data_IF_765854055552
#
_entry.id   IF_765854055552
#
_cell.length_a   1.000
_cell.length_b   1.000
_cell.length_c   1.000
_cell.angle_alpha   90.00
_cell.angle_beta   90.00
_cell.angle_gamma   90.00
#
_symmetry.space_group_name_H-M   'P 1'
#
loop_
_entity.id
_entity.type
_entity.pdbx_description
1 polymer ?
#
# COMPACT_ATOMS: atom_id res chain seq x y z
N UNK A 1 -49.91 -28.36 73.05
CA UNK A 1 -48.62 -28.34 72.89
C UNK A 1 -47.70 -27.60 71.69
N UNK A 2 -48.01 -26.42 71.62
CA UNK A 2 -46.19 -25.74 71.34
C UNK A 2 -45.70 -26.45 70.23
N UNK A 3 -44.85 -25.87 69.16
CA UNK A 3 -44.69 -24.17 69.09
C UNK A 3 -44.51 -23.83 68.21
N UNK A 4 -45.28 -22.64 67.18
CA UNK A 4 -44.99 -21.97 65.93
C UNK A 4 -43.51 -21.58 65.63
N UNK A 5 -42.95 -21.99 64.68
CA UNK A 5 -42.15 -20.38 64.59
C UNK A 5 -42.45 -19.53 63.10
N UNK A 6 -42.57 -18.48 63.85
CA UNK A 6 -42.10 -17.04 63.26
C UNK A 6 -41.66 -16.81 61.93
N UNK A 7 -41.84 -15.73 61.26
CA UNK A 7 -41.52 -15.41 59.93
C UNK A 7 -40.17 -15.49 60.10
N UNK A 8 -39.32 -15.51 58.17
CA UNK A 8 -38.26 -14.56 58.03
C UNK A 8 -38.92 -13.93 56.63
N UNK A 9 -39.52 -12.78 56.92
CA UNK A 9 -39.63 -11.45 55.24
C UNK A 9 -38.13 -11.65 55.43
N UNK A 10 -37.12 -11.66 54.69
CA UNK A 10 -36.41 -10.80 53.87
C UNK A 10 -36.75 -10.49 52.99
N UNK A 11 -36.78 -9.14 52.60
CA UNK A 11 -36.68 -8.16 51.74
C UNK A 11 -36.01 -8.06 50.98
N UNK A 12 -36.58 -8.29 49.32
CA UNK A 12 -35.96 -6.84 48.47
C UNK A 12 -34.30 -7.19 48.47
N UNK A 13 -34.97 -7.20 46.92
CA UNK A 13 -33.50 -6.64 45.88
C UNK A 13 -32.69 -8.00 45.72
N UNK A 14 -32.88 -8.34 44.50
CA UNK A 14 -31.73 -8.95 43.49
C UNK A 14 -32.04 -10.00 42.67
N UNK A 15 -33.03 -10.12 41.84
CA UNK A 15 -33.62 -10.78 41.09
C UNK A 15 -34.40 -10.83 39.94
N UNK A 16 -33.82 -9.75 38.99
CA UNK A 16 -34.03 -8.66 37.68
C UNK A 16 -33.35 -8.58 37.26
N UNK A 17 -31.66 -8.76 37.57
CA UNK A 17 -30.54 -8.79 36.43
C UNK A 17 -30.52 -10.01 35.60
N UNK A 18 -31.12 -10.42 34.98
CA UNK A 18 -31.27 -11.43 33.23
C UNK A 18 -31.94 -10.76 32.53
N UNK A 19 -32.55 -9.59 32.69
CA UNK A 19 -32.86 -8.62 31.35
C UNK A 19 -31.58 -8.45 30.51
N UNK A 20 -31.55 -8.53 29.58
CA UNK A 20 -30.52 -7.29 28.75
C UNK A 20 -29.00 -7.74 27.97
N UNK A 21 -28.85 -9.07 27.86
CA UNK A 21 -27.88 -9.72 26.90
C UNK A 21 -28.50 -10.43 25.52
N UNK A 22 -28.98 -10.09 25.58
CA UNK A 22 -29.84 -11.27 24.40
C UNK A 22 -30.74 -10.31 22.91
N UNK A 23 -30.03 -9.12 23.17
CA UNK A 23 -30.64 -8.19 21.84
C UNK A 23 -29.40 -7.20 21.37
N UNK A 24 -28.35 -7.81 20.48
CA UNK A 24 -27.66 -7.18 19.80
C UNK A 24 -27.55 -7.70 18.69
N UNK A 25 -28.59 -8.42 18.15
CA UNK A 25 -28.45 -8.40 16.92
C UNK A 25 -28.61 -7.66 15.57
N UNK A 26 -27.21 -6.56 15.71
CA UNK A 26 -27.13 -6.00 14.61
C UNK A 26 -25.81 -5.22 14.69
N UNK A 27 -24.81 -5.92 13.64
CA UNK A 27 -23.69 -6.09 12.81
C UNK A 27 -22.23 -5.19 13.68
N UNK A 28 -22.30 -6.25 14.38
CA UNK A 28 -21.08 -5.82 15.35
C UNK A 28 -20.30 -7.32 15.21
N UNK A 29 -19.13 -7.23 14.16
CA UNK A 29 -17.78 -7.76 14.32
C UNK A 29 -17.36 -7.27 15.78
N UNK A 30 -17.91 -8.17 16.94
CA UNK A 30 -17.06 -7.66 18.24
C UNK A 30 -16.20 -8.39 17.96
N UNK A 31 -15.71 -8.17 19.85
CA UNK A 31 -14.13 -8.75 20.47
C UNK A 31 -13.67 -9.54 19.77
N UNK A 32 -14.51 -10.41 19.19
CA UNK A 32 -14.28 -11.70 18.78
C UNK A 32 -14.28 -12.02 17.66
N UNK A 33 -14.31 -11.55 16.51
CA UNK A 33 -13.85 -11.70 15.37
C UNK A 33 -13.29 -12.97 14.91
N UNK A 34 -12.04 -13.33 15.31
CA UNK A 34 -11.35 -14.60 15.24
C UNK A 34 -11.70 -15.92 15.45
N UNK A 35 -12.73 -16.02 16.57
CA UNK A 35 -13.39 -16.98 16.97
C UNK A 35 -14.80 -17.46 15.70
N UNK A 36 -14.95 -16.77 15.10
CA UNK A 36 -16.12 -16.56 14.18
C UNK A 36 -15.78 -17.77 13.01
N UNK A 37 -15.36 -18.13 12.70
CA UNK A 37 -14.24 -18.91 11.93
C UNK A 37 -14.78 -20.80 12.42
N UNK A 38 -14.93 -20.90 14.04
CA UNK A 38 -15.68 -21.69 14.92
C UNK A 38 -17.25 -22.00 14.95
N UNK A 39 -17.15 -20.51 14.61
CA UNK A 39 -18.96 -20.63 14.92
C UNK A 39 -19.74 -21.37 14.01
N UNK A 40 -20.26 -22.69 14.14
CA UNK A 40 -21.24 -23.19 12.97
C UNK A 40 -22.53 -22.54 12.49
N UNK A 41 -22.97 -21.41 12.86
CA UNK A 41 -24.21 -20.69 12.18
C UNK A 41 -23.20 -19.61 11.08
N UNK A 42 -22.15 -18.70 11.66
CA UNK A 42 -22.04 -18.16 10.85
C UNK A 42 -21.05 -18.60 9.37
N UNK A 43 -20.33 -20.24 9.83
CA UNK A 43 -20.27 -21.02 8.70
C UNK A 43 -20.99 -21.63 7.74
N UNK A 44 -22.69 -21.33 8.32
CA UNK A 44 -23.44 -21.86 7.56
C UNK A 44 -23.91 -20.74 6.27
N UNK A 45 -24.00 -19.62 6.86
CA UNK A 45 -24.19 -18.34 6.53
C UNK A 45 -22.98 -17.87 5.46
N UNK A 46 -21.80 -17.90 6.19
CA UNK A 46 -20.93 -17.79 4.60
C UNK A 46 -20.67 -18.70 3.78
N UNK A 47 -21.06 -20.18 3.79
CA UNK A 47 -21.33 -21.24 2.61
C UNK A 47 -22.68 -20.98 1.88
N UNK A 48 -23.53 -20.18 2.63
CA UNK A 48 -24.77 -19.44 1.79
C UNK A 48 -24.71 -18.50 0.54
N UNK A 49 -23.81 -17.61 1.45
CA UNK A 49 -23.37 -16.39 0.60
C UNK A 49 -22.14 -17.14 -0.44
N UNK A 50 -21.91 -17.68 -0.56
CA UNK A 50 -20.26 -18.31 -1.47
C UNK A 50 -21.21 -18.69 -2.58
N UNK A 51 -22.91 -18.94 -2.66
CA UNK A 51 -23.54 -19.02 -4.09
C UNK A 51 -23.47 -17.89 -4.82
N UNK A 52 -23.46 -16.47 -4.53
CA UNK A 52 -23.24 -15.77 -5.44
C UNK A 52 -22.30 -15.23 -5.73
N UNK A 53 -21.29 -15.82 -5.63
CA UNK A 53 -20.27 -15.62 -6.29
C UNK A 53 -18.50 -15.85 -5.02
N UNK A 54 -17.58 -15.09 -5.65
CA UNK A 54 -16.17 -15.63 -4.54
C UNK A 54 -16.28 -13.94 -3.98
N UNK A 55 -16.33 -14.23 -2.26
CA UNK A 55 -15.82 -13.05 -1.54
C UNK A 55 -14.72 -11.71 -2.36
N UNK A 56 -14.92 -10.70 -2.18
CA UNK A 56 -13.80 -10.00 -2.32
C UNK A 56 -12.28 -10.34 -1.59
N UNK A 57 -12.00 -11.29 -0.73
CA UNK A 57 -11.43 -11.63 0.35
C UNK A 57 -10.71 -12.53 -0.72
N UNK A 58 -11.74 -14.06 -0.94
CA UNK A 58 -11.32 -14.91 -1.83
C UNK A 58 -10.37 -14.37 -3.24
N UNK A 59 -11.39 -13.75 -3.68
CA UNK A 59 -10.76 -12.76 -4.76
C UNK A 59 -8.90 -12.55 -4.95
N UNK A 60 -8.81 -11.57 -3.69
CA UNK A 60 -7.68 -10.76 -3.74
C UNK A 60 -6.80 -12.36 -3.00
N UNK A 61 -7.21 -13.56 -2.35
CA UNK A 61 -5.93 -14.18 -2.07
C UNK A 61 -6.09 -15.28 -3.82
N UNK A 62 -6.67 -15.58 -4.53
CA UNK A 62 -6.34 -16.30 -5.47
C UNK A 62 -5.79 -15.15 -6.48
N UNK A 63 -5.73 -13.96 -6.83
CA UNK A 63 -4.60 -13.19 -7.20
C UNK A 63 -3.22 -13.13 -6.68
N UNK A 64 -3.02 -13.20 -5.46
CA UNK A 64 -1.85 -13.85 -4.93
C UNK A 64 -1.35 -14.86 -4.69
N UNK A 65 -2.29 -15.83 -5.18
CA UNK A 65 -2.13 -17.59 -5.41
C UNK A 65 -1.15 -17.32 -7.14
N UNK A 66 -2.16 -16.45 -7.89
CA UNK A 66 -1.84 -16.51 -9.04
C UNK A 66 -0.21 -15.81 -9.35
N UNK A 67 -0.40 -14.61 -8.75
CA UNK A 67 1.42 -14.32 -8.67
C UNK A 67 2.37 -14.66 -8.12
N UNK A 68 1.90 -15.49 -6.84
CA UNK A 68 3.24 -16.28 -6.57
C UNK A 68 3.43 -17.58 -7.42
N UNK A 69 2.10 -17.88 -8.29
CA UNK A 69 2.85 -18.98 -9.16
C UNK A 69 3.09 -18.38 -10.51
N UNK A 70 3.17 -16.81 -10.82
CA UNK A 70 3.50 -16.80 -12.60
C UNK A 70 4.24 -16.67 -12.89
N UNK A 71 5.38 -17.19 -12.10
CA UNK A 71 6.76 -17.75 -12.96
C UNK A 71 6.94 -18.89 -13.73
N UNK A 72 5.93 -20.04 -12.79
CA UNK A 72 5.54 -21.68 -13.51
C UNK A 72 4.91 -21.69 -14.38
N UNK A 73 3.78 -20.44 -14.68
CA UNK A 73 3.10 -20.37 -15.97
C UNK A 73 3.65 -20.23 -17.35
N UNK A 74 2.93 -21.01 -18.21
CA UNK A 74 3.67 -20.85 -19.44
C UNK A 74 3.67 -19.68 -20.12
N UNK A 75 3.78 -19.12 -21.23
CA UNK A 75 3.80 -17.98 -22.06
C UNK A 75 2.09 -18.01 -22.18
N UNK A 76 1.60 -19.00 -22.58
CA UNK A 76 0.84 -19.21 -23.46
C UNK A 76 -0.92 -19.25 -22.22
N UNK A 77 -0.35 -19.62 -20.70
CA UNK A 77 -1.24 -19.23 -19.38
C UNK A 77 -0.73 -17.86 -19.20
N UNK A 78 0.03 -17.20 -19.05
CA UNK A 78 0.49 -15.94 -18.68
C UNK A 78 -0.54 -15.12 -19.85
N UNK A 79 -0.71 -15.66 -20.47
CA UNK A 79 -1.01 -14.78 -21.69
C UNK A 79 -2.67 -14.59 -21.40
N UNK A 80 -3.47 -15.76 -21.31
CA UNK A 80 -4.45 -15.99 -21.05
C UNK A 80 -4.97 -15.36 -20.06
N UNK A 81 -4.51 -15.80 -18.72
CA UNK A 81 -4.56 -14.59 -17.75
C UNK A 81 -4.46 -13.20 -17.71
N UNK A 82 -3.45 -12.49 -18.51
CA UNK A 82 -3.57 -11.26 -18.51
C UNK A 82 -4.67 -10.36 -19.13
N UNK A 83 -4.98 -11.40 -20.36
CA UNK A 83 -6.37 -11.26 -20.83
C UNK A 83 -7.44 -11.13 -19.95
N UNK A 84 -7.80 -12.27 -19.41
CA UNK A 84 -8.78 -12.20 -18.24
C UNK A 84 -8.22 -10.93 -16.83
N UNK A 85 -7.38 -10.81 -16.58
CA UNK A 85 -7.42 -9.60 -15.83
C UNK A 85 -7.66 -8.24 -16.06
N UNK A 86 -6.91 -8.46 -17.11
CA UNK A 86 -7.13 -7.31 -18.24
C UNK A 86 -9.29 -6.57 -18.34
N UNK A 87 -9.23 -7.71 -19.01
CA UNK A 87 -11.58 -7.37 -18.64
C UNK A 87 -12.12 -7.47 -17.77
N UNK A 88 -11.55 -7.98 -16.27
CA UNK A 88 -11.71 -7.79 -15.19
C UNK A 88 -11.88 -6.33 -14.83
N UNK A 89 -10.82 -5.72 -15.08
CA UNK A 89 -10.11 -4.79 -14.49
C UNK A 89 -10.96 -3.09 -15.52
N UNK A 90 -11.63 -4.01 -16.46
CA UNK A 90 -12.90 -2.96 -17.55
C UNK A 90 -13.64 -2.85 -16.90
N UNK A 91 -14.63 -3.90 -16.06
CA UNK A 91 -15.29 -4.11 -15.66
C UNK A 91 -16.32 -3.43 -14.24
N UNK A 92 -15.19 -2.27 -14.40
CA UNK A 92 -15.35 -1.33 -13.18
C UNK A 92 -15.27 -2.07 -11.62
N UNK A 93 -14.10 -2.93 -11.55
CA UNK A 93 -13.91 -3.46 -9.99
C UNK A 93 -14.16 -2.63 -8.86
N UNK A 94 -13.80 -3.11 -7.52
CA UNK A 94 -13.99 -2.20 -6.46
C UNK A 94 -12.03 -1.80 -6.51
N UNK A 95 -11.91 -0.52 -5.92
CA UNK A 95 -10.67 -0.23 -5.61
C UNK A 95 -9.70 -1.23 -5.74
N UNK A 96 -9.83 -2.07 -4.14
CA UNK A 96 -8.92 -2.94 -3.52
C UNK A 96 -8.78 -4.22 -4.45
N UNK A 97 -9.74 -4.46 -5.06
CA UNK A 97 -10.15 -5.31 -6.07
C UNK A 97 -9.01 -5.06 -7.35
N UNK A 98 -9.00 -3.80 -7.60
CA UNK A 98 -8.09 -3.54 -8.90
C UNK A 98 -6.81 -3.13 -8.45
N UNK A 99 -6.42 -2.45 -7.31
CA UNK A 99 -4.92 -2.92 -6.67
C UNK A 99 -4.53 -4.33 -7.01
N UNK A 100 -5.17 -5.00 -6.42
CA UNK A 100 -4.69 -6.78 -6.82
C UNK A 100 -4.52 -7.07 -8.09
N UNK A 101 -5.57 -6.70 -8.90
CA UNK A 101 -5.37 -6.77 -10.34
C UNK A 101 -4.82 -5.99 -11.11
N UNK A 102 -3.81 -4.74 -10.55
CA UNK A 102 -2.64 -4.28 -11.14
C UNK A 102 -1.51 -5.32 -10.37
N UNK A 103 -1.13 -5.64 -9.34
CA UNK A 103 0.03 -5.88 -9.12
C UNK A 103 0.41 -7.19 -9.67
N UNK A 104 -0.93 -7.87 -9.82
CA UNK A 104 -0.36 -9.19 -10.25
C UNK A 104 -0.12 -9.21 -11.77
N UNK A 105 -1.33 -8.12 -12.83
CA UNK A 105 -0.86 -7.85 -14.18
C UNK A 105 0.94 -7.42 -14.05
N UNK A 106 1.43 -6.65 -13.23
CA UNK A 106 2.88 -6.10 -12.91
C UNK A 106 3.67 -7.56 -12.87
N UNK A 107 3.58 -8.58 -12.63
CA UNK A 107 4.24 -10.36 -12.69
C UNK A 107 4.17 -10.81 -13.58
N UNK A 108 2.98 -10.43 -14.76
CA UNK A 108 3.01 -11.17 -16.10
C UNK A 108 3.81 -10.51 -17.04
N UNK A 109 4.75 -11.00 -17.31
CA UNK A 109 6.08 -10.78 -18.83
C UNK A 109 5.20 -10.74 -19.81
N UNK A 110 4.14 -10.34 -20.14
CA UNK A 110 3.18 -10.34 -21.66
C UNK A 110 2.74 -8.60 -22.00
N UNK A 111 2.57 -8.30 -23.70
CA UNK A 111 2.28 -7.49 -23.92
C UNK A 111 0.97 -7.04 -23.50
N UNK A 112 0.13 -7.68 -23.21
CA UNK A 112 -1.41 -7.65 -22.42
C UNK A 112 -1.54 -6.55 -21.36
N UNK A 113 -0.34 -7.69 -20.52
CA UNK A 113 -0.38 -7.14 -18.83
C UNK A 113 0.10 -5.80 -19.01
N UNK A 114 1.05 -5.34 -20.04
CA UNK A 114 2.03 -3.77 -19.87
C UNK A 114 0.96 -3.15 -20.87
N UNK A 115 0.04 -3.06 -21.64
CA UNK A 115 -1.34 -2.24 -21.33
C UNK A 115 -2.09 -1.82 -20.83
N UNK A 116 -2.34 -2.94 -19.91
CA UNK A 116 -3.45 -2.57 -18.60
C UNK A 116 -2.45 -1.88 -17.88
N UNK A 117 -0.80 -2.09 -17.42
CA UNK A 117 -0.30 -1.15 -16.70
C UNK A 117 -0.04 0.06 -17.06
N UNK A 118 -0.26 0.80 -18.38
CA UNK A 118 -0.26 1.66 -19.05
C UNK A 118 -1.67 2.53 -18.79
N UNK A 119 -2.69 1.79 -18.65
CA UNK A 119 -3.51 2.19 -18.30
C UNK A 119 -4.07 2.88 -17.07
N UNK A 120 -3.66 1.80 -16.01
CA UNK A 120 -3.93 1.45 -14.83
C UNK A 120 -2.85 3.23 -13.90
N UNK A 121 -1.72 3.91 -14.45
CA UNK A 121 -1.05 4.81 -14.36
C UNK A 121 -2.08 6.29 -14.37
N UNK A 122 -3.04 5.94 -14.99
CA UNK A 122 -4.20 6.91 -15.70
C UNK A 122 -5.38 6.77 -14.81
N UNK A 123 -5.61 5.68 -13.84
CA UNK A 123 -6.84 5.52 -13.02
C UNK A 123 -7.26 6.51 -12.05
N UNK A 124 -8.62 6.89 -12.14
CA UNK A 124 -9.10 7.73 -11.10
C UNK A 124 -8.76 8.03 -9.96
N UNK A 125 -8.79 6.78 -9.01
CA UNK A 125 -8.12 6.16 -7.53
C UNK A 125 -6.46 6.44 -7.77
N UNK A 126 -6.49 7.47 -6.89
CA UNK A 126 -4.66 7.47 -6.49
C UNK A 126 -3.97 5.98 -5.92
N UNK A 127 -4.52 5.08 -4.90
CA UNK A 127 -4.41 4.15 -4.83
C UNK A 127 -4.47 2.94 -5.89
N UNK A 128 -5.13 3.09 -7.12
CA UNK A 128 -4.75 1.87 -8.08
C UNK A 128 -3.39 2.78 -8.70
N UNK A 129 -3.23 3.98 -9.11
CA UNK A 129 -1.80 4.21 -9.45
C UNK A 129 -0.55 4.44 -9.15
N UNK A 130 -0.68 4.31 -7.07
CA UNK A 130 -0.05 3.73 -6.72
C UNK A 130 0.26 2.78 -6.99
N UNK A 131 -0.36 1.71 -6.91
CA UNK A 131 -0.28 0.28 -7.36
C UNK A 131 0.42 -0.26 -8.93
N UNK A 132 -0.20 0.96 -9.58
CA UNK A 132 0.50 0.66 -11.29
C UNK A 132 1.98 1.71 -10.56
N UNK A 133 2.26 2.03 -9.95
CA UNK A 133 3.67 2.39 -9.90
C UNK A 133 4.65 1.16 -9.00
N UNK A 134 4.27 0.38 -8.01
CA UNK A 134 4.94 -0.88 -7.95
C UNK A 134 4.88 -1.68 -9.11
N UNK A 135 3.75 -1.88 -9.70
CA UNK A 135 4.18 -2.98 -10.80
C UNK A 135 4.75 -2.93 -11.94
N UNK A 136 5.13 -1.22 -12.37
CA UNK A 136 5.85 -0.98 -13.44
C UNK A 136 7.43 -1.20 -12.67
N UNK A 137 7.24 -1.31 -11.25
CA UNK A 137 8.82 -1.03 -10.87
C UNK A 137 9.17 -2.58 -10.25
N UNK A 138 8.16 -3.14 -10.33
CA UNK A 138 8.26 -4.75 -10.24
C UNK A 138 8.95 -5.37 -11.85
N UNK A 139 8.46 -5.03 -12.65
CA UNK A 139 8.31 -5.46 -14.05
C UNK A 139 9.52 -4.40 -14.72
N UNK A 140 10.25 -3.52 -14.11
CA UNK A 140 11.44 -3.50 -14.41
C UNK A 140 11.72 -3.32 -16.58
N UNK A 141 12.86 -2.73 -16.55
CA UNK A 141 13.08 -2.26 -17.96
C UNK A 141 13.07 -0.78 -18.04
N UNK A 142 13.20 -0.36 -19.20
CA UNK A 142 13.48 1.00 -20.23
C UNK A 142 11.98 1.96 -19.83
N UNK A 143 10.90 1.83 -20.38
CA UNK A 143 9.31 1.30 -20.03
C UNK A 143 9.05 1.65 -19.01
N UNK A 144 9.18 0.72 -17.72
CA UNK A 144 9.02 0.81 -16.25
C UNK A 144 9.87 2.45 -16.15
N UNK A 145 10.79 2.77 -15.89
CA UNK A 145 11.78 3.80 -15.63
C UNK A 145 10.83 5.36 -16.17
N UNK A 146 10.23 5.18 -17.57
CA UNK A 146 9.82 6.14 -18.16
C UNK A 146 8.25 6.35 -18.16
N UNK A 147 7.26 5.13 -17.54
CA UNK A 147 6.56 5.69 -16.88
C UNK A 147 6.36 6.13 -15.98
N UNK A 148 7.45 5.54 -14.51
CA UNK A 148 7.69 6.57 -13.46
C UNK A 148 7.75 8.08 -13.38
N UNK A 149 9.15 7.82 -14.03
CA UNK A 149 9.67 8.84 -14.57
C UNK A 149 8.04 10.67 -14.87
N UNK A 150 7.14 9.61 -15.79
CA UNK A 150 6.14 11.05 -15.99
C UNK A 150 4.99 10.84 -14.99
N UNK A 151 5.09 10.09 -14.04
CA UNK A 151 3.77 10.02 -13.17
C UNK A 151 4.58 10.63 -11.90
N UNK A 152 5.77 10.55 -11.60
CA UNK A 152 6.94 11.61 -10.40
C UNK A 152 6.32 12.78 -11.16
N UNK A 153 6.48 13.02 -12.16
CA UNK A 153 6.20 14.62 -12.62
C UNK A 153 4.79 15.26 -12.97
N UNK A 154 3.86 14.68 -13.02
CA UNK A 154 2.81 15.09 -13.68
C UNK A 154 1.64 14.63 -12.58
N UNK A 155 1.58 14.01 -11.72
CA UNK A 155 0.84 13.25 -11.01
C UNK A 155 0.16 14.26 -10.01
N UNK A 156 -1.42 14.63 -10.05
CA UNK A 156 -1.64 15.96 -9.25
C UNK A 156 -1.67 15.24 -7.55
N UNK A 157 -1.54 13.91 -7.52
CA UNK A 157 -1.74 12.88 -5.80
C UNK A 157 -0.47 13.23 -5.21
N UNK A 158 -0.11 13.88 -3.90
CA UNK A 158 1.31 13.65 -3.84
C UNK A 158 1.83 11.92 -3.37
N UNK A 159 0.67 11.56 -2.62
CA UNK A 159 1.39 10.00 -1.96
C UNK A 159 1.35 9.32 -3.65
N UNK A 160 1.10 9.52 -4.83
CA UNK A 160 1.46 8.76 -5.31
C UNK A 160 2.76 9.59 -6.75
N UNK A 161 2.87 10.83 -6.99
CA UNK A 161 4.20 10.81 -6.78
C UNK A 161 5.56 10.77 -6.01
N UNK A 162 5.39 10.31 -4.66
CA UNK A 162 6.12 9.53 -3.37
C UNK A 162 6.09 8.09 -3.79
N UNK A 163 5.21 7.49 -4.31
CA UNK A 163 5.07 5.90 -4.70
C UNK A 163 6.19 5.87 -5.94
N UNK A 164 5.95 6.75 -7.23
CA UNK A 164 6.83 6.85 -8.05
C UNK A 164 7.88 7.10 -8.55
N UNK A 165 8.59 8.38 -7.23
CA UNK A 165 10.32 8.65 -6.81
C UNK A 165 10.48 7.34 -5.70
N UNK A 166 9.79 7.07 -5.09
CA UNK A 166 10.47 5.50 -4.24
C UNK A 166 10.59 4.28 -5.68
N UNK A 167 9.44 4.16 -6.38
CA UNK A 167 9.96 3.18 -7.25
C UNK A 167 11.24 3.20 -8.23
N UNK A 168 11.52 4.34 -8.81
CA UNK A 168 12.91 5.08 -9.57
C UNK A 168 13.71 4.62 -9.13
N UNK A 169 13.90 4.32 -7.73
CA UNK A 169 15.31 4.01 -6.89
C UNK A 169 15.59 2.78 -7.23
N UNK A 170 14.82 2.09 -7.87
CA UNK A 170 15.08 0.49 -8.32
C UNK A 170 15.77 0.55 -10.12
N UNK A 171 15.72 1.70 -10.65
CA UNK A 171 16.32 2.04 -11.99
C UNK A 171 17.50 3.19 -11.90
N UNK A 172 18.88 2.64 -12.13
CA UNK A 172 20.27 3.27 -12.37
C UNK A 172 20.32 3.62 -13.28
N UNK A 173 20.57 5.13 -13.64
CA UNK A 173 20.99 5.50 -14.21
C UNK A 173 20.86 7.30 -14.61
N UNK A 174 21.59 7.88 -15.63
CA UNK A 174 21.82 9.40 -15.63
C UNK A 174 19.84 9.53 -15.66
N UNK A 175 20.08 9.21 -16.88
CA UNK A 175 17.78 9.45 -16.27
C UNK A 175 17.26 9.69 -15.69
N UNK A 176 17.18 8.69 -14.88
CA UNK A 176 16.56 8.13 -13.38
C UNK A 176 16.91 9.39 -12.17
N UNK A 177 18.62 9.78 -12.22
CA UNK A 177 19.06 11.02 -11.51
C UNK A 177 18.52 11.87 -11.99
N UNK A 178 18.30 12.58 -12.94
CA UNK A 178 17.74 13.79 -13.61
C UNK A 178 16.63 13.78 -13.16
N UNK A 179 15.71 12.88 -13.55
CA UNK A 179 14.25 12.69 -12.97
C UNK A 179 14.03 12.83 -11.89
N UNK A 180 14.73 12.37 -10.50
CA UNK A 180 14.73 12.48 -9.25
C UNK A 180 15.52 13.73 -8.87
N UNK A 181 15.91 14.56 -9.65
CA UNK A 181 16.76 16.07 -9.43
C UNK A 181 16.15 17.00 -9.68
N UNK A 182 14.76 16.62 -10.79
CA UNK A 182 13.47 17.98 -10.87
C UNK A 182 13.09 17.81 -9.31
N UNK A 183 12.48 16.68 -8.85
CA UNK A 183 11.87 16.93 -8.08
C UNK A 183 12.48 16.97 -6.47
N UNK A 184 13.82 17.59 -6.04
CA UNK A 184 14.53 18.11 -5.70
C UNK A 184 14.03 19.98 -5.11
N UNK A 185 13.46 20.27 -6.57
CA UNK A 185 12.47 21.92 -6.77
C UNK A 185 11.07 21.69 -6.56
N UNK A 186 10.47 20.56 -5.98
CA UNK A 186 9.29 20.58 -5.94
C UNK A 186 8.86 21.74 -4.50
N UNK A 187 7.54 21.58 -4.18
CA UNK A 187 7.35 22.46 -3.22
C UNK A 187 7.05 21.66 -1.72
N UNK A 188 6.72 20.03 -1.99
CA UNK A 188 6.35 19.89 -1.18
C UNK A 188 7.56 19.17 -0.19
N UNK A 189 7.81 19.50 0.69
CA UNK A 189 9.25 18.82 1.55
C UNK A 189 9.20 16.94 1.45
N UNK A 190 7.82 17.00 1.41
CA UNK A 190 7.89 15.25 1.51
C UNK A 190 8.57 14.92 -0.14
N UNK A 191 8.50 15.47 -0.67
CA UNK A 191 8.65 14.64 -2.25
C UNK A 191 9.92 15.62 -2.27
N UNK A 192 10.79 16.65 -2.07
CA UNK A 192 12.05 16.74 -1.61
C UNK A 192 12.72 15.64 -1.22
N UNK A 193 12.39 15.12 0.29
CA UNK A 193 13.13 14.25 1.20
C UNK A 193 12.88 12.94 0.01
N UNK A 194 11.94 12.66 -0.58
CA UNK A 194 12.02 11.08 -0.93
C UNK A 194 12.73 11.07 -2.05
N UNK A 195 12.88 12.03 -2.94
CA UNK A 195 14.01 12.56 -4.02
C UNK A 195 15.15 12.32 -3.54
N UNK A 196 15.69 13.11 -2.39
CA UNK A 196 17.14 12.61 -1.92
C UNK A 196 16.97 11.28 -1.60
N UNK A 197 15.85 10.72 -0.80
CA UNK A 197 16.42 8.86 -0.42
C UNK A 197 16.85 8.36 -1.43
N UNK A 198 16.14 8.54 -2.93
CA UNK A 198 15.45 7.72 -4.34
C UNK A 198 17.21 7.95 -4.65
N UNK A 199 17.70 9.16 -5.01
CA UNK A 199 19.23 9.65 -5.55
C UNK A 199 20.20 9.09 -4.20
N UNK A 200 19.77 8.56 -3.29
CA UNK A 200 21.23 7.66 -2.14
C UNK A 200 21.04 6.56 -2.94
N UNK A 201 20.38 6.08 -2.77
CA UNK A 201 19.64 4.33 -3.27
C UNK A 201 20.46 4.58 -4.75
N UNK A 202 19.93 5.07 -5.82
CA UNK A 202 20.62 4.62 -7.24
C UNK A 202 22.02 5.10 -7.27
N UNK A 203 22.74 6.06 -6.59
CA UNK A 203 24.04 7.19 -6.90
C UNK A 203 25.18 6.11 -5.98
N UNK A 204 24.63 5.62 -4.25
CA UNK A 204 25.33 4.88 -3.68
C UNK A 204 26.03 6.40 -2.26
N UNK A 205 25.42 7.72 -2.87
CA UNK A 205 26.34 9.04 -2.40
C UNK A 205 25.17 8.94 -1.07
N UNK A 206 25.83 9.80 0.02
CA UNK A 206 25.23 10.85 1.18
C UNK A 206 25.48 11.45 1.19
N UNK A 207 24.68 12.75 1.26
CA UNK A 207 25.23 14.27 1.18
C UNK A 207 23.11 14.84 2.43
N UNK A 208 22.79 13.73 3.14
CA UNK A 208 22.19 13.92 4.25
C UNK A 208 20.87 14.25 3.89
N UNK A 209 20.07 15.41 4.19
CA UNK A 209 19.07 15.90 3.98
C UNK A 209 19.42 17.52 3.38
N UNK A 210 20.55 17.46 2.50
CA UNK A 210 20.44 19.03 2.14
C UNK A 210 20.61 18.57 0.54
N UNK A 211 19.45 19.70 0.27
CA UNK A 211 18.80 19.71 -0.84
C UNK A 211 19.56 20.53 -1.95
N UNK A 212 20.18 21.57 -1.26
CA UNK A 212 21.53 22.28 -2.29
C UNK A 212 22.42 21.36 -2.86
N UNK A 213 23.14 20.74 -1.85
CA UNK A 213 24.08 19.51 -2.16
C UNK A 213 23.66 18.81 -3.55
N UNK A 214 22.20 18.11 -2.87
CA UNK A 214 21.80 16.96 -3.97
C UNK A 214 21.52 17.75 -5.48
N UNK A 215 21.30 19.22 -5.20
CA UNK A 215 21.30 19.94 -6.77
C UNK A 215 22.47 20.16 -7.00
N UNK A 216 23.25 19.89 -6.55
CA UNK A 216 24.80 20.24 -7.26
C UNK A 216 25.33 19.27 -7.70
N UNK A 217 25.18 18.34 -6.86
CA UNK A 217 25.68 16.75 -7.28
C UNK A 217 24.92 16.34 -9.19
N UNK A 218 23.60 17.14 -8.69
CA UNK A 218 22.55 16.72 -9.87
C UNK A 218 22.82 17.67 -11.08
N UNK A 219 23.61 18.32 -10.63
CA UNK A 219 24.25 19.85 -11.79
C UNK A 219 25.96 19.42 -12.19
N UNK A 220 25.93 18.04 -11.96
CA UNK A 220 27.52 17.53 -12.39
C UNK A 220 28.66 18.38 -11.35
N UNK A 221 28.33 18.71 -10.09
CA UNK A 221 29.19 19.55 -9.19
C UNK A 221 29.78 18.13 -8.23
N UNK A 222 30.78 18.59 -7.43
CA UNK A 222 30.96 17.93 -6.99
C UNK A 222 30.96 18.45 -5.04
N UNK A 223 29.74 18.36 -4.51
CA UNK A 223 29.20 18.71 -2.76
C UNK A 223 30.06 18.13 -2.30
N UNK A 224 31.04 18.30 -1.43
CA UNK A 224 31.92 18.05 -0.46
C UNK A 224 31.11 16.78 0.63
N UNK A 225 31.51 15.81 1.43
CA UNK A 225 30.79 15.32 2.16
C UNK A 225 30.24 15.99 3.15
N UNK A 226 29.12 15.46 3.67
CA UNK A 226 28.04 16.03 4.41
C UNK A 226 29.07 17.07 5.99
N UNK A 227 28.65 18.26 5.82
CA UNK A 227 29.57 18.91 6.77
C UNK A 227 28.48 18.78 8.19
N UNK A 228 28.86 17.63 9.04
CA UNK A 228 28.13 17.81 10.29
C UNK A 228 29.30 18.40 11.08
N UNK A 229 28.73 19.64 12.11
CA UNK A 229 29.34 20.52 12.75
C UNK A 229 29.47 19.34 14.10
N UNK A 230 30.86 19.86 14.83
CA UNK A 230 31.26 18.60 15.37
C UNK A 230 30.79 19.20 16.83
N UNK A 231 30.87 18.16 17.86
CA UNK A 231 30.03 18.38 19.35
C UNK A 231 30.49 20.00 19.74
N UNK A 232 31.97 20.75 19.56
CA UNK A 232 32.07 21.95 20.04
C UNK A 232 31.54 22.96 19.24
N UNK A 233 31.52 22.79 17.97
CA UNK A 233 30.79 23.85 17.40
C UNK A 233 29.17 24.20 17.47
N UNK A 234 28.72 22.74 18.03
CA UNK A 234 27.27 22.63 18.54
C UNK A 234 27.45 23.40 19.99
N UNK A 235 28.12 23.14 20.84
CA UNK A 235 28.10 23.94 21.63
C UNK A 235 28.63 25.20 21.75
N UNK A 236 29.44 25.66 21.01
CA UNK A 236 29.57 27.33 21.30
C UNK A 236 28.84 27.70 20.58
N UNK A 237 27.76 27.49 19.57
CA UNK A 237 26.34 28.03 18.99
C UNK A 237 25.27 28.20 20.07
N UNK A 238 25.05 27.47 21.48
CA UNK A 238 24.50 27.36 22.08
C UNK A 238 24.91 28.88 23.42
N UNK A 239 26.39 28.94 23.51
CA UNK A 239 26.38 29.87 24.21
C UNK A 239 26.72 31.45 23.82
N UNK A 240 26.72 31.48 22.38
CA UNK A 240 26.44 32.85 21.82
C UNK A 240 25.09 33.14 21.84
N UNK A 241 24.66 34.15 23.37
CA UNK A 241 23.54 35.04 23.85
C UNK A 241 23.91 36.22 23.93
#
# INVERSE_FOLDING_TARGET
MRVLPFHHRFSMRTSCIVLWLGAVSGCMTGPFSGVAKWRPDLRREWKEDAVFGPTLHQQVEDLQKLRNAAETLSPTEQEAWSQRLAELAEANASPVLMESLVRTLGVLPTETAATALRTAVKHPEPDVRSAACLAWAERGGTEAADQLATVAGADTNQDVRLAALRALSRFPGKKTVTTLGVALDDRSAAVQWRAMQSLKVVTGLDYGDNVPAWREFVSGGNPGPERRPSVAERMSGLFRF
#
